data_IF_939688929749
#
_entry.id   IF_939688929749
#
_cell.length_a   1.000
_cell.length_b   1.000
_cell.length_c   1.000
_cell.angle_alpha   90.00
_cell.angle_beta   90.00
_cell.angle_gamma   90.00
#
_symmetry.space_group_name_H-M   'P 1'
#
loop_
_entity.id
_entity.type
_entity.pdbx_description
1 polymer ?
#
# COMPACT_ATOMS: atom_id res chain seq x y z
N UNK A 1 31.64 -10.56 62.51
CA UNK A 1 31.16 -11.50 62.36
C UNK A 1 29.32 -11.31 62.16
N UNK A 2 28.95 -11.63 61.37
CA UNK A 2 27.99 -12.07 60.35
C UNK A 2 27.49 -11.58 59.23
N UNK A 3 27.64 -12.35 58.04
CA UNK A 3 26.82 -11.82 56.78
C UNK A 3 25.46 -11.70 57.28
N UNK A 4 24.41 -10.77 56.34
CA UNK A 4 23.17 -11.26 55.93
C UNK A 4 23.77 -11.10 54.48
N UNK A 5 23.16 -11.88 53.94
CA UNK A 5 22.72 -12.10 52.33
C UNK A 5 21.25 -11.27 51.66
N UNK A 6 21.64 -10.15 51.21
CA UNK A 6 20.23 -9.63 50.59
C UNK A 6 19.89 -10.56 49.42
N UNK A 7 19.18 -11.42 49.34
CA UNK A 7 17.94 -11.50 48.27
C UNK A 7 17.57 -10.80 47.44
N UNK A 8 18.14 -10.18 46.46
CA UNK A 8 17.46 -9.26 45.71
C UNK A 8 16.51 -10.41 44.60
N UNK A 9 14.94 -10.35 45.12
CA UNK A 9 14.13 -10.91 43.97
C UNK A 9 13.74 -9.68 42.75
N UNK A 10 14.50 -10.06 41.97
CA UNK A 10 13.83 -9.30 40.74
C UNK A 10 12.62 -9.82 39.98
N UNK A 11 11.49 -8.38 40.99
CA UNK A 11 10.45 -8.62 39.96
C UNK A 11 10.48 -8.16 38.33
N UNK A 12 10.29 -9.60 37.76
CA UNK A 12 9.31 -9.41 36.26
C UNK A 12 8.36 -8.30 36.09
N UNK A 13 8.84 -6.73 35.90
CA UNK A 13 8.19 -6.28 34.80
C UNK A 13 7.14 -6.65 34.10
N UNK A 14 6.20 -7.46 34.09
CA UNK A 14 5.13 -7.46 33.06
C UNK A 14 4.61 -5.91 32.32
N UNK A 15 4.93 -5.46 31.07
CA UNK A 15 5.23 -4.55 30.65
C UNK A 15 3.73 -4.82 30.19
N UNK A 16 2.69 -3.84 30.64
CA UNK A 16 1.55 -4.17 29.96
C UNK A 16 0.77 -2.99 28.77
N UNK A 17 1.16 -3.56 27.92
CA UNK A 17 0.43 -3.09 27.05
C UNK A 17 -0.91 -2.42 26.58
N UNK A 18 -0.76 -0.90 26.24
CA UNK A 18 -2.10 -0.51 26.24
C UNK A 18 -2.78 -0.82 25.10
N UNK A 19 -3.98 -0.88 24.91
CA UNK A 19 -4.56 -1.04 23.80
C UNK A 19 -4.34 -0.57 22.59
N UNK A 20 -3.78 0.62 22.33
CA UNK A 20 -3.43 1.19 21.32
C UNK A 20 -1.69 0.65 21.03
N UNK A 21 -0.87 0.01 21.86
CA UNK A 21 0.25 -0.57 21.03
C UNK A 21 0.08 -1.70 20.83
N UNK A 22 -0.97 -2.58 21.24
CA UNK A 22 -1.69 -3.73 20.91
C UNK A 22 -2.15 -3.44 19.20
N UNK A 23 -3.41 -2.18 18.58
CA UNK A 23 -3.38 -2.13 17.67
C UNK A 23 -1.85 -1.70 16.54
N UNK A 24 -1.17 -1.46 17.13
CA UNK A 24 0.31 -1.45 16.08
C UNK A 24 1.06 -2.92 15.65
N UNK A 25 0.48 -4.00 16.07
CA UNK A 25 1.05 -5.37 16.52
C UNK A 25 0.30 -5.73 14.87
N UNK A 26 -0.83 -5.66 14.59
CA UNK A 26 -1.60 -6.51 13.48
C UNK A 26 -1.24 -5.44 12.34
N UNK A 27 -1.31 -6.99 11.75
CA UNK A 27 -0.66 -6.68 9.72
C UNK A 27 -1.47 -5.78 9.37
N UNK A 28 -0.34 -5.27 8.26
CA UNK A 28 -1.05 -4.04 7.73
C UNK A 28 -2.11 -4.40 6.66
N UNK A 29 -3.60 -4.45 6.58
CA UNK A 29 -4.02 -4.65 5.39
C UNK A 29 -4.44 -4.18 4.28
N UNK A 30 -4.56 -4.92 2.85
CA UNK A 30 -3.85 -4.76 1.28
C UNK A 30 -5.29 -4.99 0.86
N UNK A 31 -5.45 -4.51 -0.24
CA UNK A 31 -6.37 -5.00 -1.50
C UNK A 31 -5.58 -4.35 -2.81
N UNK A 32 -5.85 -4.59 -4.15
CA UNK A 32 -5.28 -4.72 -5.28
C UNK A 32 -6.23 -4.82 -6.19
N UNK A 33 -6.21 -3.90 -7.35
CA UNK A 33 -7.26 -4.19 -8.32
C UNK A 33 -6.13 -4.20 -9.59
N UNK A 34 -6.64 -4.98 -10.53
CA UNK A 34 -5.98 -4.98 -11.61
C UNK A 34 -6.68 -4.05 -12.31
N UNK A 35 -6.77 -3.24 -13.56
CA UNK A 35 -7.17 -2.27 -14.69
C UNK A 35 -7.12 -3.20 -15.89
N UNK A 36 -7.62 -3.82 -16.18
CA UNK A 36 -7.76 -4.10 -17.91
C UNK A 36 -9.07 -4.49 -18.38
N UNK A 37 -9.69 -4.00 -19.14
CA UNK A 37 -10.63 -4.28 -20.63
C UNK A 37 -10.97 -6.00 -20.78
N UNK A 38 -9.22 -6.42 -21.09
CA UNK A 38 -9.41 -7.61 -21.83
C UNK A 38 -9.16 -9.30 -20.82
N UNK A 39 -8.54 -8.94 -19.34
CA UNK A 39 -8.81 -9.12 -17.92
C UNK A 39 -10.06 -9.35 -17.74
N UNK A 40 -10.91 -8.29 -17.26
CA UNK A 40 -12.42 -8.37 -16.83
C UNK A 40 -13.25 -9.30 -18.05
N UNK A 41 -13.00 -9.38 -19.34
CA UNK A 41 -13.76 -10.32 -20.32
C UNK A 41 -13.48 -11.41 -19.98
N UNK A 42 -12.12 -12.11 -19.50
CA UNK A 42 -11.53 -13.55 -19.26
C UNK A 42 -10.67 -14.00 -20.98
N UNK A 43 -10.38 -12.59 -21.63
CA UNK A 43 -9.48 -12.75 -22.44
C UNK A 43 -8.09 -12.62 -22.51
N UNK A 44 -7.86 -12.35 -21.66
CA UNK A 44 -6.35 -12.55 -20.82
C UNK A 44 -6.05 -12.77 -19.43
N UNK A 45 -5.30 -13.59 -18.48
CA UNK A 45 -5.17 -14.24 -17.92
C UNK A 45 -4.18 -12.65 -17.09
N UNK A 46 -4.93 -12.48 -15.99
CA UNK A 46 -3.64 -11.52 -15.23
C UNK A 46 -2.96 -12.21 -14.29
N UNK A 47 -1.74 -11.51 -14.77
CA UNK A 47 -0.32 -11.88 -14.03
C UNK A 47 0.20 -10.73 -13.24
N UNK A 48 -0.53 -9.83 -13.03
CA UNK A 48 -0.08 -8.41 -12.49
C UNK A 48 -0.67 -8.32 -11.19
N UNK A 49 -1.70 -8.75 -11.09
CA UNK A 49 -2.53 -8.64 -9.52
C UNK A 49 -1.88 -9.53 -8.78
N UNK A 50 -2.20 -11.04 -8.99
CA UNK A 50 -1.33 -11.86 -8.63
C UNK A 50 0.12 -12.00 -8.00
N UNK A 51 0.82 -10.78 -8.75
CA UNK A 51 2.45 -10.86 -8.65
C UNK A 51 2.29 -9.70 -7.20
N UNK A 52 1.26 -8.64 -7.41
CA UNK A 52 1.65 -7.54 -6.38
C UNK A 52 1.26 -8.45 -4.93
N UNK A 53 0.01 -9.58 -4.35
CA UNK A 53 -0.45 -10.11 -4.20
C UNK A 53 0.40 -10.77 -3.08
N UNK A 54 1.48 -11.53 -3.75
CA UNK A 54 2.24 -12.27 -3.42
C UNK A 54 3.61 -11.81 -2.63
N UNK A 55 3.70 -10.84 -3.57
CA UNK A 55 4.79 -9.41 -2.75
C UNK A 55 4.76 -8.85 -1.37
N UNK A 56 3.12 -8.69 -1.02
CA UNK A 56 2.48 -7.89 -0.29
C UNK A 56 2.66 -9.07 0.74
N UNK A 57 1.99 -10.18 0.43
CA UNK A 57 1.70 -11.25 1.64
C UNK A 57 3.63 -11.74 2.01
N UNK A 58 4.61 -11.78 1.15
CA UNK A 58 5.66 -11.81 1.66
C UNK A 58 6.54 -11.07 2.31
N UNK A 59 5.67 -9.42 2.58
CA UNK A 59 5.88 -8.80 3.14
C UNK A 59 4.83 -8.49 4.37
N UNK A 60 4.17 -9.38 4.92
CA UNK A 60 3.75 -9.86 5.62
C UNK A 60 2.53 -8.86 5.74
N UNK A 61 1.94 -8.09 4.91
CA UNK A 61 0.84 -7.47 4.63
C UNK A 61 -0.52 -8.87 4.45
N UNK A 62 -1.65 -8.58 5.14
CA UNK A 62 -3.09 -9.30 5.33
C UNK A 62 -3.82 -8.87 3.75
N UNK A 63 -3.33 -9.49 2.52
CA UNK A 63 -4.32 -9.48 1.40
C UNK A 63 -5.65 -9.58 1.79
N UNK A 64 -6.83 -8.44 2.00
CA UNK A 64 -8.14 -9.09 2.00
C UNK A 64 -8.68 -8.94 0.71
N UNK A 65 -8.58 -8.57 -0.44
CA UNK A 65 -9.48 -8.56 -1.89
C UNK A 65 -8.49 -8.30 -2.69
N UNK A 66 -8.78 -9.33 -4.05
CA UNK A 66 -7.88 -8.71 -4.93
C UNK A 66 -8.58 -9.16 -6.39
N UNK A 67 -8.93 -8.35 -7.19
CA UNK A 67 -9.87 -8.54 -8.43
C UNK A 67 -9.01 -7.72 -9.12
N UNK A 68 -10.07 -7.80 -10.48
CA UNK A 68 -10.14 -7.24 -12.03
C UNK A 68 -11.74 -6.07 -12.46
N UNK A 69 -10.72 -4.76 -12.18
CA UNK A 69 -11.81 -4.17 -13.26
C UNK A 69 -11.38 -3.78 -14.78
N UNK A 70 -12.54 -3.76 -15.43
CA UNK A 70 -12.38 -2.92 -16.67
C UNK A 70 -11.62 -1.88 -16.44
N UNK A 71 -11.30 -1.10 -17.72
CA UNK A 71 -10.59 0.27 -17.58
C UNK A 71 -11.72 1.26 -17.34
N UNK A 72 -12.85 1.55 -16.28
CA UNK A 72 -13.79 2.57 -15.92
C UNK A 72 -13.29 2.86 -15.48
N UNK A 73 -13.34 4.52 -15.66
CA UNK A 73 -13.20 5.27 -14.36
C UNK A 73 -13.87 5.26 -12.79
N UNK A 74 -15.44 5.54 -13.16
CA UNK A 74 -16.60 5.05 -12.25
C UNK A 74 -16.28 4.04 -11.62
N UNK A 75 -16.38 3.34 -11.96
CA UNK A 75 -15.92 2.07 -11.66
C UNK A 75 -14.72 1.77 -10.84
N UNK A 76 -13.95 2.03 -10.70
CA UNK A 76 -12.81 2.01 -10.30
C UNK A 76 -12.79 3.16 -8.79
N UNK A 77 -13.11 4.09 -9.25
CA UNK A 77 -13.70 5.32 -8.19
C UNK A 77 -14.70 4.75 -7.04
N UNK A 78 -15.65 3.94 -7.45
CA UNK A 78 -16.40 3.25 -6.49
C UNK A 78 -15.86 2.61 -5.91
N UNK A 79 -15.17 1.32 -6.28
CA UNK A 79 -14.13 0.61 -5.74
C UNK A 79 -13.03 0.78 -4.63
N UNK A 80 -12.38 1.95 -5.10
CA UNK A 80 -11.29 2.67 -4.36
C UNK A 80 -12.39 3.01 -3.21
N UNK A 81 -13.74 4.03 -2.97
CA UNK A 81 -14.42 4.41 -2.04
C UNK A 81 -14.79 3.42 -1.21
N UNK A 82 -14.99 2.25 -1.74
CA UNK A 82 -15.52 1.03 -0.67
C UNK A 82 -14.12 0.79 0.40
N UNK A 83 -13.23 0.35 -0.54
CA UNK A 83 -11.79 -0.08 -0.09
C UNK A 83 -11.43 0.86 0.96
N UNK A 84 -11.99 2.25 0.85
CA UNK A 84 -11.23 2.87 2.27
C UNK A 84 -12.40 3.66 3.22
N UNK A 85 -13.72 3.31 2.56
CA UNK A 85 -14.17 3.75 3.66
C UNK A 85 -15.36 3.06 4.28
N UNK A 86 -15.35 2.06 3.76
CA UNK A 86 -16.53 0.80 4.33
C UNK A 86 -15.36 -0.37 4.78
N UNK A 87 -14.27 -1.09 4.02
CA UNK A 87 -13.54 -2.05 4.33
C UNK A 87 -12.34 -1.67 5.38
N UNK A 88 -11.92 -0.16 5.08
CA UNK A 88 -11.03 0.11 5.57
C UNK A 88 -9.48 -0.15 5.71
N UNK A 89 -8.78 -1.04 4.64
CA UNK A 89 -7.83 -1.22 4.03
C UNK A 89 -6.88 -0.08 4.19
N UNK A 90 -5.75 -0.73 5.14
CA UNK A 90 -4.69 0.20 5.13
C UNK A 90 -3.46 0.75 3.61
N UNK A 91 -3.76 -0.19 2.65
CA UNK A 91 -3.10 -0.06 1.34
C UNK A 91 -3.86 -0.18 0.24
N UNK A 92 -4.02 0.37 -0.81
CA UNK A 92 -4.60 -0.24 -2.19
C UNK A 92 -3.67 0.11 -3.21
N UNK A 93 -3.70 -1.17 -3.70
CA UNK A 93 -2.91 -0.76 -5.23
C UNK A 93 -3.88 -1.37 -6.00
N UNK A 94 -3.31 0.04 -7.31
CA UNK A 94 -3.91 -0.45 -8.78
C UNK A 94 -2.70 -0.99 -9.38
N UNK A 95 -2.84 -1.70 -10.59
CA UNK A 95 -2.09 -2.37 -11.55
C UNK A 95 -2.77 -1.79 -12.81
N UNK A 96 -2.13 -0.85 -13.63
CA UNK A 96 -3.24 -0.84 -15.10
C UNK A 96 -3.60 1.12 -15.49
N UNK A 97 -3.42 1.04 -16.62
CA UNK A 97 -4.58 2.19 -16.77
C UNK A 97 -3.60 3.61 -16.43
N UNK A 98 -2.28 3.72 -16.09
CA UNK A 98 -0.99 4.51 -16.17
C UNK A 98 -0.32 5.16 -17.14
N UNK A 99 -0.72 4.46 -18.07
CA UNK A 99 -0.12 5.42 -19.58
C UNK A 99 -0.64 6.18 -20.35
N UNK A 100 -0.20 6.58 -21.50
CA UNK A 100 -0.95 7.64 -22.23
C UNK A 100 -2.05 6.94 -23.30
N UNK A 101 -2.83 5.93 -23.45
CA UNK A 101 -3.79 5.16 -23.65
C UNK A 101 -5.41 6.85 -23.40
N UNK A 102 -5.87 6.32 -24.15
CA UNK A 102 -7.29 7.25 -24.03
C UNK A 102 -7.69 6.34 -22.69
N UNK A 103 -8.03 5.18 -23.08
CA UNK A 103 -8.83 4.22 -21.67
C UNK A 103 -7.27 4.32 -20.91
N UNK A 104 -6.05 4.80 -20.61
CA UNK A 104 -5.89 4.82 -18.66
C UNK A 104 -6.11 6.31 -18.34
N UNK A 105 -7.07 5.65 -17.40
CA UNK A 105 -7.84 6.72 -16.79
C UNK A 105 -7.24 6.18 -15.34
N UNK A 106 -6.75 5.56 -14.91
CA UNK A 106 -6.50 5.21 -13.59
C UNK A 106 -5.94 6.52 -12.36
N UNK A 107 -5.00 7.48 -12.73
CA UNK A 107 -4.53 8.33 -11.72
C UNK A 107 -5.77 9.17 -12.14
N UNK A 108 -6.40 9.55 -12.83
CA UNK A 108 -7.25 10.89 -12.79
C UNK A 108 -8.97 10.27 -11.96
N UNK A 109 -9.21 8.59 -12.17
CA UNK A 109 -10.35 8.42 -11.22
C UNK A 109 -9.28 8.34 -9.64
N UNK A 110 -8.04 7.79 -9.19
CA UNK A 110 -7.75 8.22 -7.50
C UNK A 110 -7.85 9.36 -7.02
N UNK A 111 -7.39 10.34 -7.91
CA UNK A 111 -7.38 11.71 -7.99
C UNK A 111 -8.84 12.35 -7.45
N UNK A 112 -9.66 11.93 -8.17
CA UNK A 112 -10.95 12.12 -7.93
C UNK A 112 -11.79 12.21 -6.29
N UNK A 113 -11.08 11.11 -5.84
CA UNK A 113 -11.45 10.07 -4.67
C UNK A 113 -10.70 10.66 -4.02
N UNK A 114 -9.74 11.66 -4.12
CA UNK A 114 -8.15 11.63 -2.67
C UNK A 114 -8.86 13.05 -1.90
N UNK A 115 -8.68 12.60 -0.75
CA UNK A 115 -8.29 13.69 0.12
C UNK A 115 -7.36 14.08 0.50
N UNK A 116 -5.69 13.99 0.26
CA UNK A 116 -4.91 14.20 -0.13
C UNK A 116 -3.87 13.52 -1.04
N UNK A 117 -3.22 14.42 -1.24
CA UNK A 117 -1.69 14.07 -2.19
C UNK A 117 -0.77 13.30 -1.29
N UNK A 118 0.08 12.13 -1.97
CA UNK A 118 1.07 11.58 -1.37
C UNK A 118 2.31 11.29 -2.41
N UNK A 119 2.78 12.64 -3.08
CA UNK A 119 3.09 12.38 -4.53
C UNK A 119 4.75 11.67 -4.44
N UNK A 120 5.38 12.22 -3.46
CA UNK A 120 6.77 11.54 -3.19
C UNK A 120 6.89 9.63 -3.27
N UNK A 121 5.81 9.46 -2.96
CA UNK A 121 5.99 7.62 -3.24
C UNK A 121 5.73 7.28 -5.14
N UNK A 122 4.94 7.99 -5.86
CA UNK A 122 4.64 7.83 -7.30
C UNK A 122 6.29 8.19 -7.96
N UNK A 123 6.64 9.55 -7.94
CA UNK A 123 7.97 10.21 -8.05
C UNK A 123 8.91 9.30 -7.72
N UNK A 124 9.09 8.85 -6.82
CA UNK A 124 9.98 7.55 -6.10
C UNK A 124 10.16 6.12 -7.14
N UNK A 125 8.82 5.94 -7.27
CA UNK A 125 8.95 4.79 -8.05
C UNK A 125 9.15 5.30 -9.83
N UNK A 126 8.81 6.18 -10.39
CA UNK A 126 9.32 6.89 -11.50
C UNK A 126 10.79 6.87 -11.59
N UNK A 127 11.64 7.20 -10.49
CA UNK A 127 13.19 8.15 -10.22
C UNK A 127 13.86 6.93 -10.43
N UNK A 128 13.22 5.63 -9.72
CA UNK A 128 13.82 4.16 -9.84
C UNK A 128 13.75 3.61 -11.05
N UNK A 129 12.22 3.46 -11.38
CA UNK A 129 12.42 2.81 -12.74
C UNK A 129 13.09 2.92 -13.79
N UNK A 130 13.34 4.46 -13.91
CA UNK A 130 14.17 5.40 -14.82
C UNK A 130 15.59 5.13 -15.42
N UNK A 131 16.20 4.39 -13.87
CA UNK A 131 17.19 3.55 -14.21
C UNK A 131 17.14 2.16 -14.83
N UNK A 132 16.33 1.58 -15.25
CA UNK A 132 15.63 0.49 -15.71
C UNK A 132 15.69 0.90 -17.33
N UNK A 133 14.27 1.50 -16.79
CA UNK A 133 14.33 2.18 -18.67
C UNK A 133 13.65 3.67 -18.57
N UNK A 134 14.05 3.80 -20.05
CA UNK A 134 13.53 5.33 -20.72
C UNK A 134 12.10 5.87 -20.20
N UNK A 135 11.29 4.79 -20.25
CA UNK A 135 10.03 4.61 -20.58
C UNK A 135 9.05 5.12 -19.21
N UNK A 136 9.93 5.19 -18.16
CA UNK A 136 9.59 5.15 -16.64
C UNK A 136 8.45 6.64 -16.75
N UNK A 137 9.30 7.46 -17.31
CA UNK A 137 8.76 9.01 -17.65
C UNK A 137 7.74 9.57 -17.94
N UNK A 138 6.79 8.17 -18.90
CA UNK A 138 5.69 8.31 -19.03
C UNK A 138 4.56 7.62 -18.43
N UNK A 139 4.90 7.24 -17.09
CA UNK A 139 3.96 6.87 -16.22
C UNK A 139 3.34 8.24 -16.02
N UNK A 140 1.91 8.34 -15.75
CA UNK A 140 1.36 9.17 -14.67
C UNK A 140 0.37 8.53 -13.77
N UNK A 141 1.27 7.38 -12.93
CA UNK A 141 0.70 6.77 -11.68
C UNK A 141 1.17 7.93 -10.53
N UNK A 142 -0.17 8.22 -9.46
CA UNK A 142 -0.01 8.88 -8.78
C UNK A 142 -0.38 7.97 -7.74
N UNK A 143 0.26 8.72 -5.89
CA UNK A 143 -0.27 8.10 -4.89
C UNK A 143 -0.88 8.97 -4.31
N UNK A 144 -1.80 8.76 -3.33
CA UNK A 144 -2.76 9.35 -2.97
C UNK A 144 -3.02 8.98 -1.46
N UNK A 145 -4.10 9.74 -0.39
CA UNK A 145 -4.75 9.52 0.73
C UNK A 145 -5.69 9.56 0.91
N UNK A 146 -7.08 8.53 1.35
CA UNK A 146 -8.66 8.73 1.69
C UNK A 146 -8.36 8.12 3.07
N UNK A 147 -8.82 8.76 3.58
CA UNK A 147 -9.20 8.59 5.50
C UNK A 147 -7.75 8.19 6.06
N UNK A 148 -7.78 6.93 6.52
CA UNK A 148 -6.96 6.08 6.32
C UNK A 148 -6.01 5.11 6.19
N UNK A 149 -6.37 5.39 4.06
CA UNK A 149 -6.40 4.48 3.35
C UNK A 149 -4.95 5.18 2.62
N UNK A 150 -3.61 4.49 2.36
CA UNK A 150 -3.10 4.64 0.95
C UNK A 150 -3.26 4.02 0.13
N UNK A 151 -3.22 4.40 -1.59
CA UNK A 151 -3.75 4.52 -2.81
C UNK A 151 -2.58 4.63 -3.15
N UNK A 152 -2.29 3.49 -4.11
CA UNK A 152 -0.97 3.62 -5.28
C UNK A 152 -0.92 2.79 -6.36
N UNK A 153 -0.76 3.39 -6.99
CA UNK A 153 -1.24 3.63 -8.83
C UNK A 153 0.29 2.37 -9.50
N UNK A 154 0.22 1.27 -9.50
CA UNK A 154 1.29 0.89 -10.45
C UNK A 154 1.11 0.27 -11.99
N UNK A 155 1.96 0.38 -12.51
CA UNK A 155 2.05 -0.12 -13.87
C UNK A 155 1.35 -1.57 -14.22
N UNK A 156 0.93 -1.52 -15.15
CA UNK A 156 0.29 -2.80 -15.69
C UNK A 156 0.89 -4.13 -15.93
N UNK A 157 2.68 -4.01 -15.89
CA UNK A 157 3.43 -5.68 -16.33
C UNK A 157 2.92 -6.00 -14.97
N UNK A 158 3.45 -7.16 -15.39
CA UNK A 158 3.82 -8.12 -13.84
C UNK A 158 5.23 -7.91 -13.07
N UNK A 159 6.22 -7.43 -14.81
CA UNK A 159 7.65 -7.20 -13.94
C UNK A 159 7.56 -6.19 -13.44
N UNK A 160 7.11 -4.72 -14.02
CA UNK A 160 6.75 -3.60 -13.38
C UNK A 160 6.19 -2.96 -12.66
N UNK A 161 5.44 -4.15 -12.12
CA UNK A 161 4.53 -4.24 -10.57
C UNK A 161 6.02 -4.56 -9.68
N UNK A 162 6.62 -6.04 -9.73
CA UNK A 162 7.45 -6.48 -9.33
C UNK A 162 8.76 -5.61 -8.65
N UNK A 163 9.33 -4.45 -9.59
CA UNK A 163 10.16 -3.40 -9.57
C UNK A 163 9.65 -2.80 -8.51
N UNK A 164 8.57 -1.46 -8.97
CA UNK A 164 8.08 -0.60 -8.64
C UNK A 164 7.62 -1.23 -6.71
N UNK A 165 7.19 -2.31 -6.40
CA UNK A 165 6.93 -2.93 -5.11
C UNK A 165 8.50 -3.16 -4.41
N UNK A 166 9.08 -3.93 -5.25
CA UNK A 166 10.63 -3.77 -4.76
C UNK A 166 11.10 -2.73 -3.68
N UNK A 167 11.29 -1.65 -4.84
CA UNK A 167 11.33 -0.06 -4.35
C UNK A 167 11.00 0.52 -3.26
N UNK A 168 9.63 0.39 -2.90
CA UNK A 168 8.68 1.08 -1.95
C UNK A 168 8.36 0.40 -0.54
N UNK A 169 8.02 -1.09 -0.70
CA UNK A 169 7.27 -2.13 0.60
C UNK A 169 7.90 -1.35 1.92
N UNK A 170 9.58 -1.48 1.84
CA UNK A 170 10.20 -1.64 2.71
C UNK A 170 10.29 0.28 3.62
N UNK A 171 9.74 1.06 2.95
CA UNK A 171 9.44 2.30 3.03
C UNK A 171 7.80 2.72 3.82
N UNK A 172 6.66 1.86 3.58
CA UNK A 172 5.96 2.22 3.26
C UNK A 172 5.40 1.71 5.20
N UNK A 173 5.60 1.24 5.22
CA UNK A 173 5.36 0.50 7.21
C UNK A 173 4.91 2.00 7.94
N UNK A 174 6.51 2.74 8.13
CA UNK A 174 6.58 4.31 8.38
C UNK A 174 4.95 4.99 7.94
N UNK A 175 4.97 5.15 7.12
CA UNK A 175 3.92 5.73 6.79
C UNK A 175 2.47 5.16 7.03
N UNK A 176 2.33 4.28 7.18
CA UNK A 176 0.84 3.46 7.57
C UNK A 176 1.08 3.42 8.82
N UNK A 177 1.78 3.36 9.16
CA UNK A 177 1.72 3.63 11.11
C UNK A 177 1.57 4.98 11.73
N UNK A 178 1.77 5.80 10.86
CA UNK A 178 1.32 7.08 10.98
C UNK A 178 -0.07 7.43 10.88
N UNK A 179 -0.39 6.76 9.79
CA UNK A 179 -1.88 7.11 8.93
C UNK A 179 -2.95 6.36 10.05
N UNK A 180 -2.32 4.58 10.65
CA UNK A 180 -3.50 4.59 12.04
C UNK A 180 -3.15 5.09 13.19
N UNK A 181 -2.54 6.10 13.26
CA UNK A 181 -2.49 7.00 14.30
C UNK A 181 -1.70 6.72 15.79
N UNK A 182 -0.85 5.29 15.32
CA UNK A 182 0.04 5.02 15.88
C UNK A 182 1.41 5.59 15.95
N UNK A 183 1.71 6.30 15.54
CA UNK A 183 2.95 7.25 15.47
C UNK A 183 3.29 8.26 16.45
N UNK A 184 2.78 8.32 17.48
CA UNK A 184 2.56 9.54 17.76
C UNK A 184 4.04 10.48 18.66
N UNK A 185 5.06 10.09 18.18
CA UNK A 185 6.35 10.98 18.40
C UNK A 185 7.51 10.84 17.57
N UNK A 186 7.19 11.10 16.52
CA UNK A 186 8.41 10.93 15.43
C UNK A 186 9.24 12.26 15.68
N UNK A 187 8.99 13.23 16.41
CA UNK A 187 9.76 14.66 16.39
C UNK A 187 10.55 15.08 17.55
N UNK A 188 11.34 13.21 18.25
CA UNK A 188 12.42 13.65 19.54
C UNK A 188 13.68 12.94 18.88
N UNK A 189 14.09 13.45 17.87
CA UNK A 189 15.93 13.25 17.88
C UNK A 189 16.57 13.78 17.28
#
# INVERSE_FOLDING_TARGET
MKNISENQVKASEEKKHTPEQAADERPFTAAVITLSDKGAKGQRVDESGPAAVQMLEEAGYEVREAFILPDEPELLEKELIRLADELKVDLVLTSGGTGFSLRDRTPEATMAIADRNAPGIAEYIRMCSARITDRAMLSRGVSVIRKGTLIINLPGSPKAVRESLGFILHGLDHGLRILRGSASECAAK
#
